data_IF_876195082705
#
_entry.id   IF_876195082705
#
_cell.length_a   1.000
_cell.length_b   1.000
_cell.length_c   1.000
_cell.angle_alpha   90.00
_cell.angle_beta   90.00
_cell.angle_gamma   90.00
#
_symmetry.space_group_name_H-M   'P 1'
#
loop_
_entity.id
_entity.type
_entity.pdbx_description
1 polymer ?
#
# COMPACT_ATOMS: atom_id res chain seq x y z
N UNK A 1 -1.27 3.57 28.40
CA UNK A 1 -0.54 3.53 27.65
C UNK A 1 -0.40 4.41 26.10
N UNK A 2 -0.63 5.26 25.77
CA UNK A 2 -0.58 5.79 24.68
C UNK A 2 -0.02 5.11 23.49
N UNK A 3 -0.56 4.13 22.92
CA UNK A 3 -0.37 3.64 21.76
C UNK A 3 -0.42 4.21 20.25
N UNK A 4 1.07 5.19 20.34
CA UNK A 4 1.12 5.67 19.03
C UNK A 4 1.47 5.63 17.86
N UNK A 5 0.58 4.79 17.24
CA UNK A 5 0.14 3.99 16.36
C UNK A 5 0.49 5.12 15.29
N UNK A 6 1.36 5.08 14.46
CA UNK A 6 0.92 5.89 13.26
C UNK A 6 0.00 6.21 12.34
N UNK A 7 -0.69 7.11 12.21
CA UNK A 7 -2.23 7.00 11.55
C UNK A 7 -2.07 6.59 10.15
N UNK A 8 -3.26 6.23 9.21
CA UNK A 8 -3.32 5.96 8.08
C UNK A 8 -3.54 7.09 7.46
N UNK A 9 -3.15 7.53 6.01
CA UNK A 9 -3.38 8.25 5.41
C UNK A 9 -3.85 7.67 4.30
N UNK A 10 -4.82 7.60 3.80
CA UNK A 10 -5.62 6.90 2.44
C UNK A 10 -5.23 8.00 1.01
N UNK A 11 -5.19 7.34 0.16
CA UNK A 11 -4.49 8.72 -1.30
C UNK A 11 -5.77 8.15 -1.94
N UNK A 12 -6.42 9.30 -2.62
CA UNK A 12 -7.27 8.90 -3.93
C UNK A 12 -8.14 7.73 -3.48
N UNK A 13 -8.63 6.88 -4.33
CA UNK A 13 -9.45 5.94 -4.18
C UNK A 13 -9.27 4.39 -3.33
N UNK A 14 -8.02 4.45 -2.80
CA UNK A 14 -7.38 3.54 -1.93
C UNK A 14 -7.90 2.71 -1.41
N UNK A 15 -8.67 3.58 -0.29
CA UNK A 15 -9.54 3.01 0.80
C UNK A 15 -10.53 1.86 0.36
N UNK A 16 -11.54 2.35 -0.97
CA UNK A 16 -12.52 2.30 -1.41
C UNK A 16 -12.27 0.85 -2.09
N UNK A 17 -11.33 1.49 -2.76
CA UNK A 17 -10.53 0.02 -3.55
C UNK A 17 -10.21 -0.94 -2.22
N UNK A 18 -9.53 -0.84 -1.50
CA UNK A 18 -9.20 -2.02 -0.38
C UNK A 18 -10.76 -2.85 -0.25
N UNK A 19 -11.69 -1.91 -0.19
CA UNK A 19 -13.21 -2.41 1.11
C UNK A 19 -14.10 -2.69 -0.35
N UNK A 20 -13.83 -2.79 -1.73
CA UNK A 20 -13.99 -3.60 -2.55
C UNK A 20 -13.64 -5.11 -2.67
N UNK A 21 -12.30 -5.56 -2.13
CA UNK A 21 -12.00 -6.79 -2.21
C UNK A 21 -12.59 -7.73 -0.99
N UNK A 22 -12.64 -9.16 -1.78
CA UNK A 22 -13.08 -10.33 -0.72
C UNK A 22 -12.54 -10.08 0.47
N UNK A 23 -13.03 -10.74 1.64
CA UNK A 23 -12.63 -10.17 2.76
C UNK A 23 -11.66 -11.13 3.23
N UNK A 24 -10.74 -12.12 2.91
CA UNK A 24 -9.92 -12.59 2.96
C UNK A 24 -8.78 -11.69 2.84
N UNK A 25 -8.66 -11.29 1.57
CA UNK A 25 -7.94 -10.15 1.25
C UNK A 25 -7.80 -8.72 1.84
N UNK A 26 -8.69 -8.22 2.37
CA UNK A 26 -9.13 -6.91 3.16
C UNK A 26 -8.37 -7.68 4.60
N UNK A 27 -8.60 -8.47 5.44
CA UNK A 27 -8.19 -9.29 6.40
C UNK A 27 -6.33 -9.28 6.31
N UNK A 28 -5.87 -9.55 5.56
CA UNK A 28 -4.37 -9.67 5.51
C UNK A 28 -3.95 -8.23 4.68
N UNK A 29 -4.10 -7.77 4.19
CA UNK A 29 -3.71 -6.35 4.08
C UNK A 29 -4.25 -5.17 5.40
N UNK A 30 -5.07 -5.64 5.65
CA UNK A 30 -5.75 -4.25 6.96
C UNK A 30 -4.96 -4.73 8.25
N UNK A 31 -3.93 -6.35 8.19
CA UNK A 31 -3.27 -6.55 9.11
C UNK A 31 -1.81 -6.15 8.65
N UNK A 32 -1.71 -6.18 7.71
CA UNK A 32 -0.22 -5.33 7.37
C UNK A 32 -0.20 -3.90 7.57
N UNK A 33 -1.10 -3.04 7.32
CA UNK A 33 -1.51 -1.75 7.63
C UNK A 33 -1.47 -1.65 9.00
N UNK A 34 -2.03 -2.33 9.54
CA UNK A 34 -1.77 -2.22 11.09
C UNK A 34 -0.29 -2.73 11.71
N UNK A 35 0.07 -3.50 10.88
CA UNK A 35 1.40 -3.70 11.74
C UNK A 35 2.88 -2.40 11.26
N UNK A 36 2.06 -2.04 9.95
CA UNK A 36 2.87 -0.59 9.51
C UNK A 36 2.47 0.64 10.53
N UNK A 37 1.53 0.38 10.96
CA UNK A 37 1.54 1.21 12.10
C UNK A 37 1.61 1.55 13.47
N UNK A 38 2.45 -0.06 13.82
CA UNK A 38 2.63 0.21 14.57
C UNK A 38 4.42 -0.07 14.54
N UNK A 39 4.96 0.80 13.44
CA UNK A 39 5.84 0.57 13.34
C UNK A 39 7.08 -0.62 12.88
N UNK A 40 5.75 -1.67 12.58
CA UNK A 40 6.96 -3.20 12.24
C UNK A 40 6.09 -3.76 10.57
N UNK A 41 6.34 -4.45 10.57
CA UNK A 41 6.19 -5.10 8.67
C UNK A 41 5.50 -6.44 8.48
N UNK A 42 4.83 -6.73 8.26
CA UNK A 42 4.16 -7.66 7.55
C UNK A 42 5.41 -9.03 7.27
N UNK A 43 5.24 -10.10 7.03
CA UNK A 43 6.30 -10.98 6.57
C UNK A 43 5.76 -11.02 4.78
N UNK A 44 5.41 -11.00 4.36
CA UNK A 44 4.43 -10.62 2.64
C UNK A 44 5.11 -9.45 2.53
N UNK A 45 5.16 -8.06 3.49
CA UNK A 45 5.68 -7.17 3.13
C UNK A 45 7.18 -7.04 2.14
N UNK A 46 7.09 -6.36 1.33
CA UNK A 46 8.39 -6.19 0.14
C UNK A 46 8.90 -4.87 -0.37
N UNK A 47 9.93 -4.25 -0.46
CA UNK A 47 10.31 -3.17 -1.00
C UNK A 47 9.49 -2.90 -2.60
N UNK A 48 9.09 -1.89 -3.13
CA UNK A 48 7.97 -1.96 -4.12
C UNK A 48 9.57 -1.63 -5.40
N UNK A 49 9.88 -2.38 -6.24
CA UNK A 49 10.91 -1.71 -7.13
C UNK A 49 10.52 -0.69 -7.98
N UNK A 50 11.38 0.29 -8.39
CA UNK A 50 11.13 1.45 -9.34
C UNK A 50 11.19 2.87 -8.07
N UNK A 51 10.82 2.54 -7.14
CA UNK A 51 10.59 3.48 -5.85
C UNK A 51 12.34 4.16 -5.02
N UNK A 52 13.25 3.95 -5.40
CA UNK A 52 14.55 4.38 -5.00
C UNK A 52 14.84 3.83 -3.78
N UNK A 53 14.06 2.62 -2.85
CA UNK A 53 14.43 2.01 -1.82
C UNK A 53 12.96 1.70 -1.08
N UNK A 54 13.45 1.20 0.34
CA UNK A 54 12.69 0.95 1.30
C UNK A 54 11.58 1.79 1.09
N UNK A 55 11.28 2.68 0.60
CA UNK A 55 10.49 4.12 1.34
C UNK A 55 8.80 3.42 1.13
N UNK A 56 8.61 3.07 -0.33
CA UNK A 56 7.41 2.06 -0.39
C UNK A 56 7.40 0.74 -0.20
N UNK A 57 6.34 0.25 0.50
CA UNK A 57 6.34 -1.50 0.47
C UNK A 57 5.29 -1.80 0.06
N UNK A 58 5.02 -3.14 -0.80
CA UNK A 58 3.28 -3.64 -1.21
C UNK A 58 3.40 -5.18 -0.61
N UNK A 59 2.44 -5.38 -0.03
CA UNK A 59 2.08 -6.65 0.22
C UNK A 59 1.44 -7.01 -0.96
N UNK A 60 1.35 -8.56 -1.21
CA UNK A 60 0.52 -9.01 -2.62
C UNK A 60 0.07 -10.46 -1.98
N UNK A 61 -1.55 -10.46 -2.18
CA UNK A 61 -2.47 -11.76 -1.52
C UNK A 61 -3.19 -12.30 -3.31
N UNK A 62 -2.58 -13.41 -2.92
CA UNK A 62 -3.57 -14.17 -4.29
C UNK A 62 -4.70 -14.96 -3.64
N UNK A 63 -5.87 -14.69 -4.16
CA UNK A 63 -7.56 -15.24 -3.80
C UNK A 63 -8.05 -15.55 -5.04
N UNK A 64 -8.30 -16.64 -4.80
CA UNK A 64 -9.11 -17.69 -5.81
C UNK A 64 -8.91 -17.40 -7.68
N UNK A 65 -7.49 -17.29 -7.52
CA UNK A 65 -6.76 -17.09 -9.27
C UNK A 65 -6.16 -15.83 -9.38
N UNK A 66 -6.71 -14.86 -8.66
CA UNK A 66 -6.52 -13.00 -8.73
C UNK A 66 -5.70 -12.79 -7.73
N UNK A 67 -4.96 -12.45 -8.34
CA UNK A 67 -3.53 -11.42 -7.48
C UNK A 67 -3.90 -10.14 -7.16
N UNK A 68 -4.00 -9.63 -5.83
CA UNK A 68 -4.23 -8.44 -5.35
C UNK A 68 -3.03 -7.52 -4.71
N UNK A 69 -2.63 -6.19 -4.58
CA UNK A 69 -1.51 -5.86 -4.33
C UNK A 69 -2.34 -4.51 -3.04
N UNK A 70 -1.33 -4.35 -1.60
CA UNK A 70 -1.99 -3.36 -1.46
C UNK A 70 -0.23 -2.45 -1.12
N UNK A 71 -0.11 -1.36 -1.51
CA UNK A 71 1.22 -0.66 -1.97
C UNK A 71 0.87 0.52 -0.85
N UNK A 72 1.83 1.16 0.10
CA UNK A 72 1.97 2.24 1.10
C UNK A 72 3.40 2.40 1.29
N UNK A 73 3.51 3.52 1.60
CA UNK A 73 4.29 4.54 2.11
C UNK A 73 4.88 4.40 3.57
N UNK A 74 6.03 4.31 4.55
CA UNK A 74 6.00 4.12 5.74
C UNK A 74 7.09 5.36 6.40
N UNK A 75 8.07 6.26 5.17
CA UNK A 75 8.69 6.93 5.67
C UNK A 75 8.41 8.71 5.07
N UNK A 76 7.15 8.88 5.48
CA UNK A 76 6.61 9.60 4.94
C UNK A 76 5.89 10.61 6.29
N UNK A 77 6.87 11.47 6.52
CA UNK A 77 6.43 12.07 7.89
C UNK A 77 6.24 10.52 9.20
N UNK A 78 4.93 11.48 10.20
CA UNK A 78 4.70 9.98 11.34
C UNK A 78 3.99 9.19 11.23
N UNK A 79 3.44 9.01 9.19
CA UNK A 79 1.87 8.38 8.92
C UNK A 79 2.59 7.46 8.18
N UNK A 80 1.38 6.27 8.09
CA UNK A 80 1.28 5.69 6.99
C UNK A 80 0.29 6.09 6.03
N UNK A 81 1.33 6.07 4.87
CA UNK A 81 0.11 6.75 3.41
C UNK A 81 0.34 5.37 2.63
N UNK A 82 -1.28 4.87 2.41
CA UNK A 82 -1.41 3.99 1.39
C UNK A 82 -2.19 4.32 0.26
N UNK A 83 -1.10 4.24 -0.99
CA UNK A 83 -1.07 4.77 -2.16
C UNK A 83 -1.94 4.40 -3.20
N UNK A 84 -1.89 2.90 -3.21
CA UNK A 84 -3.15 2.08 -3.67
C UNK A 84 -3.19 0.66 -3.34
N UNK A 85 -4.69 -0.08 -3.77
CA UNK A 85 -4.75 -1.10 -3.59
C UNK A 85 -5.71 -1.72 -5.07
N UNK A 86 -5.08 -2.73 -5.42
CA UNK A 86 -5.43 -3.12 -6.72
C UNK A 86 -5.92 -4.72 -7.08
N UNK A 87 -6.53 -5.10 -8.01
CA UNK A 87 -6.27 -6.51 -8.34
C UNK A 87 -5.29 -6.16 -9.56
N UNK A 88 -4.33 -7.23 -9.68
CA UNK A 88 -3.49 -7.25 -11.11
C UNK A 88 -4.65 -7.89 -11.84
N UNK A 89 -4.74 -7.27 -12.76
CA UNK A 89 -5.80 -7.83 -14.28
C UNK A 89 -4.69 -8.42 -15.32
N UNK A 90 -2.94 -8.04 -15.33
CA UNK A 90 -2.44 -9.35 -16.54
C UNK A 90 -2.37 -10.60 -15.54
N UNK A 91 -2.53 -11.49 -16.29
CA UNK A 91 -2.56 -13.09 -16.51
C UNK A 91 -1.08 -13.17 -16.32
N UNK A 92 -0.19 -12.14 -17.22
CA UNK A 92 1.13 -12.74 -18.19
C UNK A 92 2.00 -11.84 -17.12
N UNK A 93 3.23 -12.35 -16.68
CA UNK A 93 4.35 -11.60 -16.38
C UNK A 93 4.35 -11.09 -14.31
N UNK A 94 5.10 -11.09 -14.11
CA UNK A 94 5.20 -11.14 -12.54
C UNK A 94 5.03 -9.69 -12.18
N UNK A 95 5.47 -8.48 -13.20
CA UNK A 95 5.33 -7.54 -13.23
C UNK A 95 4.31 -6.51 -12.64
N UNK A 96 4.35 -5.70 -12.18
CA UNK A 96 2.94 -4.44 -12.11
C UNK A 96 2.72 -3.90 -13.52
N UNK A 97 1.67 -3.94 -13.99
CA UNK A 97 1.13 -2.88 -15.20
C UNK A 97 1.69 -1.46 -14.89
N UNK A 98 2.26 -1.07 -16.29
CA UNK A 98 2.41 0.82 -16.55
C UNK A 98 1.68 1.70 -15.88
N UNK A 99 0.48 1.43 -15.87
CA UNK A 99 -0.58 2.46 -15.60
C UNK A 99 -0.56 2.35 -14.14
N UNK A 100 -0.44 1.43 -13.42
CA UNK A 100 -0.61 0.94 -11.65
C UNK A 100 0.69 1.74 -10.95
N UNK A 101 1.82 1.61 -12.03
CA UNK A 101 2.96 2.16 -11.41
C UNK A 101 3.04 3.72 -11.37
N UNK A 102 2.51 4.32 -12.75
CA UNK A 102 2.53 5.74 -13.02
C UNK A 102 1.15 6.19 -11.85
N UNK A 103 0.38 5.26 -11.55
CA UNK A 103 -0.44 6.18 -10.23
C UNK A 103 -0.01 5.84 -9.26
N UNK A 104 0.38 4.90 -8.90
CA UNK A 104 1.34 4.88 -7.53
C UNK A 104 2.04 6.18 -7.15
N UNK A 105 2.83 6.21 -8.27
CA UNK A 105 4.25 7.64 -8.22
C UNK A 105 3.16 8.94 -8.06
N UNK A 106 2.03 9.31 -8.83
CA UNK A 106 1.30 10.27 -8.45
C UNK A 106 1.13 10.39 -7.22
N UNK A 107 0.36 9.25 -6.81
CA UNK A 107 -0.19 9.56 -5.28
C UNK A 107 1.35 9.45 -3.97
N UNK A 108 1.79 8.87 -4.62
CA UNK A 108 3.15 9.23 -3.65
C UNK A 108 3.66 10.82 -3.73
N UNK A 109 3.45 11.32 -4.84
CA UNK A 109 4.08 12.76 -4.91
C UNK A 109 2.89 13.17 -4.13
N UNK A 110 1.86 13.20 -4.31
CA UNK A 110 0.63 13.80 -3.52
C UNK A 110 0.54 13.89 -1.79
N UNK A 111 1.24 12.13 -1.72
CA UNK A 111 1.43 12.13 -0.14
C UNK A 111 2.09 12.91 0.50
N UNK A 112 3.54 13.19 -0.58
CA UNK A 112 4.96 14.03 0.13
C UNK A 112 4.93 15.34 0.36
N UNK A 113 3.63 15.82 -1.04
CA UNK A 113 2.82 17.41 -0.87
C UNK A 113 2.14 17.34 0.59
N UNK A 114 1.54 16.76 0.84
CA UNK A 114 0.59 16.94 1.88
C UNK A 114 1.31 16.74 3.29
N UNK A 115 2.51 16.01 3.44
CA UNK A 115 3.84 15.97 4.29
C UNK A 115 4.09 16.91 4.47
N UNK A 116 4.47 17.93 3.53
CA UNK A 116 5.26 19.25 3.95
C UNK A 116 4.36 20.35 3.94
N UNK A 117 3.21 20.22 3.77
CA UNK A 117 1.96 21.30 4.07
C UNK A 117 1.26 20.98 5.26
N UNK A 118 1.54 19.97 5.66
CA UNK A 118 0.73 19.27 7.58
C UNK A 118 1.45 19.92 8.19
#
# INVERSE_FOLDING_TARGET
MSDSSKPLQWVGSSKKDLLAMPGDVIDVFGYALHLAQMGKKHDQAKPMKGFGGAGVLEVVEDHMGNTYRAVYAVKIADKVYVLHCFQKKSTKGIQTPKHEMDLIRERLKAAQAHAKGA
#
